data_IF_253391747632
#
_entry.id   IF_253391747632
#
_cell.length_a   1.000
_cell.length_b   1.000
_cell.length_c   1.000
_cell.angle_alpha   90.00
_cell.angle_beta   90.00
_cell.angle_gamma   90.00
#
_symmetry.space_group_name_H-M   'P 1'
#
loop_
_entity.id
_entity.type
_entity.pdbx_description
1 polymer ?
#
# COMPACT_ATOMS: atom_id res chain seq x y z
N UNK A 1 -54.65 -13.60 -25.63
CA UNK A 1 -52.78 -13.44 -26.04
C UNK A 1 -52.70 -12.41 -24.80
N UNK A 2 -51.30 -13.55 -24.04
CA UNK A 2 -51.02 -13.22 -22.87
C UNK A 2 -49.35 -12.73 -23.65
N UNK A 3 -49.45 -11.55 -23.39
CA UNK A 3 -47.97 -10.60 -23.52
C UNK A 3 -47.07 -11.11 -22.28
N UNK A 4 -46.34 -11.46 -22.95
CA UNK A 4 -44.62 -11.77 -21.63
C UNK A 4 -44.44 -10.36 -21.25
N UNK A 5 -44.01 -9.69 -19.99
CA UNK A 5 -43.56 -8.71 -19.85
C UNK A 5 -42.29 -9.52 -19.21
N UNK A 6 -41.40 -9.75 -19.90
CA UNK A 6 -39.89 -9.94 -19.42
C UNK A 6 -40.01 -8.37 -18.80
N UNK A 7 -39.71 -8.13 -17.25
CA UNK A 7 -38.79 -7.24 -16.79
C UNK A 7 -37.45 -7.85 -16.76
N UNK A 8 -37.04 -6.59 -17.59
CA UNK A 8 -35.70 -6.84 -16.90
C UNK A 8 -35.03 -6.31 -15.93
N UNK A 9 -34.92 -7.44 -15.09
CA UNK A 9 -33.80 -6.96 -13.83
C UNK A 9 -32.69 -6.31 -14.19
N UNK A 10 -32.15 -5.06 -14.40
CA UNK A 10 -30.84 -4.54 -14.44
C UNK A 10 -30.26 -4.89 -13.35
N UNK A 11 -29.56 -5.85 -13.54
CA UNK A 11 -28.49 -6.38 -12.32
C UNK A 11 -27.56 -4.28 -12.46
N UNK A 12 -27.84 -3.93 -11.46
CA UNK A 12 -26.84 -2.67 -10.97
C UNK A 12 -25.97 -3.50 -10.41
N UNK A 13 -24.50 -3.64 -11.56
CA UNK A 13 -23.49 -4.34 -10.55
C UNK A 13 -22.94 -2.57 -9.96
N UNK A 14 -22.87 -2.45 -8.82
CA UNK A 14 -22.25 -1.29 -7.71
C UNK A 14 -20.64 -2.08 -8.33
N UNK A 15 -19.89 -1.74 -9.30
CA UNK A 15 -18.84 -1.67 -8.87
C UNK A 15 -18.20 -1.04 -7.77
N UNK A 16 -17.78 -1.90 -6.88
CA UNK A 16 -17.29 -1.09 -5.67
C UNK A 16 -16.07 -0.40 -6.03
N UNK A 17 -15.49 0.77 -5.52
CA UNK A 17 -14.22 1.02 -6.04
C UNK A 17 -12.77 0.16 -6.19
N UNK A 18 -12.69 -0.69 -7.07
CA UNK A 18 -11.32 -1.15 -7.11
C UNK A 18 -10.43 -0.66 -6.56
N UNK A 19 -10.09 -1.04 -5.28
CA UNK A 19 -9.03 -0.44 -4.57
C UNK A 19 -7.67 -1.05 -5.54
N UNK A 20 -7.03 -0.48 -6.16
CA UNK A 20 -5.97 -0.58 -6.40
C UNK A 20 -5.12 -0.93 -5.07
N UNK A 21 -4.09 -1.96 -5.12
CA UNK A 21 -3.75 -2.36 -3.61
C UNK A 21 -4.19 -3.02 -2.92
N UNK A 22 -5.63 -3.13 -2.76
CA UNK A 22 -6.90 -3.08 -1.46
C UNK A 22 -6.71 -4.40 -0.91
N UNK A 23 -5.60 -4.78 -0.21
CA UNK A 23 -5.37 -5.60 0.67
C UNK A 23 -5.30 -5.07 1.70
N UNK A 24 -5.42 -3.44 2.10
CA UNK A 24 -5.53 -3.02 3.48
C UNK A 24 -6.44 -3.19 4.15
N UNK A 25 -6.63 -3.82 5.39
CA UNK A 25 -7.47 -4.05 6.03
C UNK A 25 -7.68 -2.90 7.37
N UNK A 26 -7.17 -1.67 7.62
CA UNK A 26 -6.80 -0.89 8.53
C UNK A 26 -7.49 0.21 8.23
N UNK A 27 -7.62 0.97 9.29
CA UNK A 27 -8.08 2.46 9.23
C UNK A 27 -7.09 3.30 8.32
N UNK A 28 -7.93 4.11 7.78
CA UNK A 28 -6.58 5.13 6.76
C UNK A 28 -6.29 6.48 7.46
N UNK A 29 -7.50 7.05 8.61
CA UNK A 29 -7.33 8.12 9.22
C UNK A 29 -6.52 8.11 10.53
N UNK A 30 -7.07 6.74 11.31
CA UNK A 30 -6.23 6.28 12.13
C UNK A 30 -4.30 6.18 11.99
N UNK A 31 -4.50 5.30 11.00
CA UNK A 31 -3.13 5.60 10.33
C UNK A 31 -2.18 6.91 10.23
N UNK A 32 -2.93 7.97 9.72
CA UNK A 32 -2.31 8.55 9.40
C UNK A 32 -1.77 9.52 11.06
N UNK A 33 -2.76 9.18 11.78
CA UNK A 33 -1.87 9.88 12.93
C UNK A 33 -0.76 8.83 13.68
N UNK A 34 -1.03 7.95 13.52
CA UNK A 34 0.14 6.96 13.33
C UNK A 34 1.18 6.75 12.89
N UNK A 35 0.98 8.01 11.98
CA UNK A 35 2.14 7.65 10.60
C UNK A 35 3.04 8.79 11.27
N UNK A 36 2.64 9.90 11.87
CA UNK A 36 3.11 11.08 12.54
C UNK A 36 4.76 10.45 13.34
N UNK A 37 5.29 9.40 13.68
CA UNK A 37 6.14 8.65 14.18
C UNK A 37 6.86 8.22 13.35
N UNK A 38 6.31 8.15 12.11
CA UNK A 38 7.32 7.23 10.88
C UNK A 38 7.86 8.09 10.17
N UNK A 39 6.89 9.68 9.97
CA UNK A 39 7.73 10.57 8.94
C UNK A 39 8.97 11.53 9.53
N UNK A 40 9.70 11.05 10.69
CA UNK A 40 10.74 12.16 11.36
C UNK A 40 11.68 11.16 9.83
N UNK A 41 11.50 9.71 9.68
CA UNK A 41 12.58 9.06 8.67
C UNK A 41 12.27 9.10 7.05
N UNK A 42 10.88 9.06 7.15
CA UNK A 42 10.06 8.23 5.78
C UNK A 42 8.97 9.18 5.10
N UNK A 43 8.98 9.69 4.09
CA UNK A 43 7.97 10.43 2.95
C UNK A 43 7.19 9.59 2.82
N UNK A 44 6.10 9.84 1.85
CA UNK A 44 5.26 9.24 1.03
C UNK A 44 5.07 10.46 -0.10
N UNK A 45 5.87 10.25 -1.15
CA UNK A 45 5.76 10.38 -2.19
C UNK A 45 5.24 9.97 -3.54
N UNK A 46 4.62 10.12 -4.18
CA UNK A 46 3.77 9.60 -5.48
C UNK A 46 4.95 9.46 -6.57
N UNK A 47 4.06 8.76 -7.53
CA UNK A 47 5.26 8.32 -8.97
C UNK A 47 5.23 9.64 -9.65
N UNK A 48 4.79 10.71 -9.77
CA UNK A 48 4.25 11.83 -10.39
C UNK A 48 4.90 12.92 -10.01
N UNK A 49 5.72 12.70 -8.53
CA UNK A 49 6.22 14.13 -7.61
C UNK A 49 5.25 14.07 -6.41
N UNK A 50 3.83 13.93 -6.66
CA UNK A 50 3.11 14.76 -5.64
C UNK A 50 3.50 14.51 -4.31
N UNK A 51 3.75 15.34 -2.96
CA UNK A 51 4.15 14.92 -1.88
C UNK A 51 2.90 14.49 -1.34
N UNK A 52 3.03 13.77 -0.83
CA UNK A 52 1.78 13.29 -0.05
C UNK A 52 2.02 13.51 1.60
N UNK A 53 2.91 12.75 1.79
CA UNK A 53 3.71 13.49 3.07
C UNK A 53 4.90 13.67 3.32
N UNK A 54 5.32 14.82 3.72
CA UNK A 54 6.71 15.47 3.95
C UNK A 54 7.21 14.51 5.04
N UNK A 55 8.63 13.95 4.74
CA UNK A 55 9.01 13.61 5.93
C UNK A 55 10.64 13.49 5.77
N UNK A 56 11.28 12.84 6.55
CA UNK A 56 12.55 12.73 6.54
C UNK A 56 13.24 11.42 5.13
N UNK A 57 14.26 11.99 4.87
CA UNK A 57 14.70 11.24 3.98
C UNK A 57 16.01 9.74 4.51
N UNK A 58 15.63 9.68 5.38
CA UNK A 58 16.72 8.72 6.38
C UNK A 58 16.28 7.31 5.66
N UNK A 59 15.39 7.01 5.86
CA UNK A 59 14.46 5.85 4.86
C UNK A 59 13.46 6.00 3.93
N UNK A 60 13.66 5.07 3.03
CA UNK A 60 12.62 4.67 1.78
C UNK A 60 11.63 5.16 1.60
N UNK A 61 11.28 5.67 1.04
CA UNK A 61 9.75 6.51 0.57
C UNK A 61 8.70 5.37 0.37
N UNK A 62 7.51 5.29 1.01
CA UNK A 62 6.59 4.06 1.20
C UNK A 62 5.63 4.32 0.56
N UNK A 63 5.41 5.04 -0.82
CA UNK A 63 4.30 4.70 -1.67
C UNK A 63 4.54 3.80 -2.32
N UNK A 64 3.23 3.12 -2.37
CA UNK A 64 3.20 2.12 -3.12
C UNK A 64 3.82 1.04 -2.16
N UNK A 65 4.00 0.97 -1.07
CA UNK A 65 5.13 -0.50 -0.23
C UNK A 65 4.04 -1.79 -0.06
N UNK A 66 2.96 -1.78 -0.02
CA UNK A 66 2.72 -3.26 -0.68
C UNK A 66 2.56 -3.73 -1.70
N UNK A 67 2.65 -4.81 -1.63
CA UNK A 67 3.15 -6.21 -2.56
C UNK A 67 4.74 -5.85 -3.36
N UNK A 68 5.44 -4.77 -2.90
CA UNK A 68 6.60 -4.53 -3.12
C UNK A 68 7.57 -5.58 -2.62
N UNK A 69 8.43 -5.79 -3.53
CA UNK A 69 9.73 -6.66 -3.18
C UNK A 69 10.40 -6.00 -1.82
N UNK A 70 10.69 -6.32 -1.02
CA UNK A 70 11.57 -5.47 0.14
C UNK A 70 12.95 -5.40 -0.57
N UNK A 71 13.35 -4.20 0.39
CA UNK A 71 14.99 -3.38 -0.40
C UNK A 71 15.43 -3.35 -1.47
N UNK A 72 13.70 -2.76 -2.67
CA UNK A 72 14.04 -2.49 -3.85
C UNK A 72 14.04 -0.87 -4.55
N UNK A 73 13.65 -0.18 -3.22
CA UNK A 73 13.47 1.09 -3.98
C UNK A 73 14.33 1.99 -4.32
N UNK A 74 14.27 2.04 -5.87
CA UNK A 74 15.52 3.07 -5.97
C UNK A 74 16.38 4.36 -5.35
N UNK A 75 15.48 4.85 -4.95
CA UNK A 75 15.71 6.28 -4.36
C UNK A 75 16.71 6.00 -3.16
N UNK A 76 16.59 4.21 -2.46
CA UNK A 76 17.05 4.10 -0.91
C UNK A 76 18.40 3.36 -1.33
N UNK A 77 19.44 3.22 -0.43
CA UNK A 77 20.77 2.64 -0.44
C UNK A 77 21.07 2.21 0.43
N UNK A 78 20.65 2.56 1.46
CA UNK A 78 20.70 2.38 3.11
C UNK A 78 20.16 1.10 3.44
N UNK A 79 19.88 0.40 2.67
CA UNK A 79 19.53 -1.09 3.08
C UNK A 79 19.89 -1.83 4.18
N UNK A 80 19.34 -2.44 5.36
CA UNK A 80 20.50 -3.15 6.13
C UNK A 80 20.60 -4.87 5.24
N UNK A 81 21.34 -5.35 5.63
CA UNK A 81 21.57 -6.59 4.76
C UNK A 81 21.07 -7.72 5.04
N UNK A 82 20.19 -7.77 6.02
CA UNK A 82 19.23 -8.82 6.44
C UNK A 82 18.28 -8.89 5.74
N UNK A 83 17.49 -7.58 5.41
CA UNK A 83 16.17 -7.20 4.58
C UNK A 83 16.79 -7.50 3.01
N UNK A 84 17.95 -6.73 2.87
CA UNK A 84 18.07 -6.80 1.49
C UNK A 84 18.29 -8.66 1.64
N UNK A 85 18.91 -9.57 1.39
CA UNK A 85 18.85 -10.86 1.78
C UNK A 85 17.78 -11.38 1.56
N UNK A 86 16.97 -11.20 2.78
CA UNK A 86 14.86 -11.37 2.75
C UNK A 86 14.38 -10.96 0.98
N UNK A 87 14.44 -9.91 0.93
CA UNK A 87 13.93 -9.61 -0.72
C UNK A 87 14.45 -9.88 -2.07
N UNK A 88 15.97 -10.40 -1.95
CA UNK A 88 16.54 -11.77 -2.95
C UNK A 88 15.90 -12.60 -3.12
N UNK A 89 15.25 -12.77 -1.99
CA UNK A 89 14.77 -14.13 -1.24
C UNK A 89 13.52 -14.77 -1.93
N UNK A 90 13.10 -13.50 -2.01
CA UNK A 90 11.10 -13.24 -2.82
C UNK A 90 10.41 -12.28 -1.39
N UNK A 91 11.11 -11.82 -0.52
CA UNK A 91 9.94 -11.16 0.64
C UNK A 91 9.40 -10.06 -0.50
N UNK A 92 8.17 -10.14 0.05
CA UNK A 92 7.23 -9.06 -0.55
C UNK A 92 6.36 -8.37 0.15
N UNK A 93 6.36 -6.98 0.41
CA UNK A 93 5.49 -6.58 1.70
C UNK A 93 3.61 -7.02 1.43
N UNK A 94 3.17 -7.59 1.61
CA UNK A 94 1.94 -8.33 1.92
C UNK A 94 1.58 -7.62 3.33
N UNK A 95 0.35 -7.19 3.42
CA UNK A 95 0.13 -6.55 4.71
C UNK A 95 0.64 -7.69 6.04
N UNK A 96 0.25 -8.33 6.17
CA UNK A 96 0.79 -9.15 6.82
C UNK A 96 2.34 -9.51 7.53
N UNK A 97 2.95 -9.57 6.26
CA UNK A 97 4.59 -9.22 6.46
C UNK A 97 4.70 -7.89 6.91
N UNK A 98 4.15 -6.77 6.43
CA UNK A 98 4.44 -5.66 6.41
C UNK A 98 3.85 -5.06 8.29
N UNK A 99 3.10 -5.62 8.38
CA UNK A 99 2.29 -5.51 10.39
C UNK A 99 3.19 -6.30 11.24
N UNK A 100 3.75 -7.53 10.64
CA UNK A 100 4.41 -7.64 11.86
C UNK A 100 5.78 -7.40 11.65
N UNK A 101 6.43 -6.47 10.80
CA UNK A 101 7.30 -6.03 10.64
C UNK A 101 7.63 -4.56 11.56
N UNK A 102 6.78 -4.30 11.39
CA UNK A 102 6.48 -2.55 12.36
C UNK A 102 6.32 -2.46 13.13
N UNK A 103 5.47 -3.87 13.73
CA UNK A 103 5.06 -4.05 15.35
C UNK A 103 6.63 -4.05 16.32
N UNK A 104 7.46 -4.49 15.73
CA UNK A 104 8.73 -4.97 16.03
C UNK A 104 9.83 -3.49 16.27
#
# INVERSE_FOLDING_TARGET
MKTIRMALMGLLMTAGPALAGGHASGDAAAGEAVFKKCKACHTIVADDGTVIVKGGRNAPNLYGIYDRQAAVHPDFKKYGKSLVAAGAQGLVWNEADFVAYVAN
#
